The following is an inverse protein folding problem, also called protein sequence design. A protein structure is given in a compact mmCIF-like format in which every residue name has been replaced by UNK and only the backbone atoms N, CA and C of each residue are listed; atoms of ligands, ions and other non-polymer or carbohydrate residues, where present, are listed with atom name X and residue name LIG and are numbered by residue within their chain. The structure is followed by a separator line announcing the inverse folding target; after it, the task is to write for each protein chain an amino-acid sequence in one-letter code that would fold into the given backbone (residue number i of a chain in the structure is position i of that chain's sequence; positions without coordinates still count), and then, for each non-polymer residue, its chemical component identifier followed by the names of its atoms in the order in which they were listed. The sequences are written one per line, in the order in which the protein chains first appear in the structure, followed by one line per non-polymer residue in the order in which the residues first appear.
data_IF_621863142231
#
_entry.id   IF_621863142231
#
_cell.length_a   1.000
_cell.length_b   1.000
_cell.length_c   1.000
_cell.angle_alpha   90.00
_cell.angle_beta   90.00
_cell.angle_gamma   90.00
#
_symmetry.space_group_name_H-M   'P 1'
#
loop_
_entity.id
_entity.type
_entity.pdbx_description
1 polymer ?
#
# COMPACT_ATOMS: atom_id res chain seq x y z
N UNK A 1 -29.00 -33.59 -34.63
CA UNK A 1 -28.89 -32.48 -35.19
C UNK A 1 -28.77 -31.78 -33.33
N UNK A 2 -27.43 -31.55 -32.87
CA UNK A 2 -27.67 -30.99 -31.44
C UNK A 2 -26.50 -30.13 -31.91
N UNK A 3 -26.93 -29.02 -31.48
CA UNK A 3 -25.83 -27.66 -31.56
C UNK A 3 -25.23 -27.18 -30.78
N UNK A 4 -24.21 -27.74 -30.91
CA UNK A 4 -23.03 -26.83 -29.43
C UNK A 4 -23.32 -26.20 -28.90
N UNK A 5 -23.43 -26.12 -28.08
CA UNK A 5 -23.71 -24.12 -26.69
C UNK A 5 -22.05 -24.17 -26.45
N UNK A 6 -21.62 -22.53 -27.61
CA UNK A 6 -20.60 -22.24 -27.01
C UNK A 6 -20.51 -22.02 -25.32
N UNK A 7 -19.98 -22.37 -24.81
CA UNK A 7 -19.44 -22.34 -22.76
C UNK A 7 -18.18 -21.42 -23.16
N UNK A 8 -19.04 -19.76 -22.60
CA UNK A 8 -17.74 -18.52 -22.78
C UNK A 8 -17.86 -18.55 -21.57
N UNK A 9 -17.31 -18.87 -20.27
CA UNK A 9 -17.06 -18.48 -18.89
C UNK A 9 -15.82 -17.26 -19.32
N UNK A 10 -16.69 -16.37 -18.55
CA UNK A 10 -15.81 -15.02 -18.29
C UNK A 10 -14.41 -15.57 -17.03
N UNK A 11 -13.78 -15.51 -18.03
CA UNK A 11 -11.77 -15.34 -17.26
C UNK A 11 -12.10 -14.00 -16.80
N UNK A 12 -12.40 -14.36 -15.22
CA UNK A 12 -12.34 -13.24 -14.17
C UNK A 12 -10.97 -13.07 -14.11
N UNK A 13 -10.55 -11.88 -15.24
CA UNK A 13 -8.91 -11.32 -14.78
C UNK A 13 -9.35 -10.43 -13.48
N UNK A 14 -8.39 -10.38 -12.83
CA UNK A 14 -8.22 -9.88 -11.57
C UNK A 14 -7.84 -8.23 -11.95
N UNK A 15 -8.86 -7.31 -12.16
CA UNK A 15 -8.17 -6.14 -12.88
C UNK A 15 -7.39 -5.26 -11.52
N UNK A 16 -6.21 -4.76 -11.54
CA UNK A 16 -5.52 -4.53 -10.56
C UNK A 16 -5.50 -3.19 -11.47
N UNK A 17 -5.72 -2.03 -10.69
CA UNK A 17 -5.64 -0.56 -11.32
C UNK A 17 -4.79 0.05 -11.81
N UNK A 18 -4.57 0.95 -12.79
CA UNK A 18 -3.03 1.22 -12.53
C UNK A 18 -2.56 2.41 -11.80
N UNK A 19 -4.01 3.00 -11.09
CA UNK A 19 -3.74 3.55 -9.98
C UNK A 19 -3.44 3.01 -8.84
N UNK A 20 -3.73 1.66 -8.30
CA UNK A 20 -3.14 0.95 -7.59
C UNK A 20 -1.86 0.75 -7.83
N UNK A 21 -1.29 0.46 -9.16
CA UNK A 21 0.03 -0.16 -9.24
C UNK A 21 1.33 1.45 -9.20
N UNK A 22 0.22 2.43 -9.90
CA UNK A 22 1.00 3.55 -10.05
C UNK A 22 1.46 4.61 -8.66
N UNK A 23 0.45 4.01 -7.94
CA UNK A 23 -0.10 4.32 -6.34
C UNK A 23 1.34 4.04 -5.54
N UNK A 24 1.18 2.59 -5.61
CA UNK A 24 2.24 1.73 -5.01
C UNK A 24 3.56 1.96 -5.75
N UNK A 25 3.41 2.40 -6.92
CA UNK A 25 4.75 2.68 -7.47
C UNK A 25 5.36 4.11 -7.53
N UNK A 26 4.29 5.35 -6.37
CA UNK A 26 4.34 6.26 -6.38
C UNK A 26 4.67 7.40 -7.61
N UNK A 27 3.41 7.44 -8.72
CA UNK A 27 3.60 8.68 -9.79
C UNK A 27 3.06 9.51 -8.78
N UNK A 28 3.95 10.94 -9.54
CA UNK A 28 3.25 12.10 -8.98
C UNK A 28 2.27 12.61 -9.51
N UNK A 29 1.45 13.43 -8.43
CA UNK A 29 0.67 14.12 -8.34
C UNK A 29 -0.07 14.42 -9.84
N UNK A 30 -1.60 13.57 -9.17
CA UNK A 30 -2.80 14.05 -10.49
C UNK A 30 -3.20 15.30 -10.25
N UNK A 31 -2.55 16.16 -10.51
CA UNK A 31 -3.09 17.36 -10.34
C UNK A 31 -3.53 18.03 -12.18
N UNK A 32 -4.05 17.13 -12.37
CA UNK A 32 -4.40 17.70 -14.06
C UNK A 32 -5.49 16.97 -14.86
N UNK A 33 -6.04 16.02 -13.92
CA UNK A 33 -7.34 15.23 -14.17
C UNK A 33 -8.54 15.62 -13.89
N UNK A 34 -9.29 16.71 -13.66
CA UNK A 34 -10.58 17.47 -14.18
C UNK A 34 -10.94 17.38 -15.19
N UNK A 35 -10.93 16.27 -15.81
CA UNK A 35 -11.98 15.73 -16.71
C UNK A 35 -12.61 14.70 -16.07
N UNK A 36 -13.60 14.77 -16.38
CA UNK A 36 -14.67 13.88 -15.91
C UNK A 36 -14.90 12.66 -16.84
N UNK A 37 -13.77 12.57 -17.63
CA UNK A 37 -13.90 11.46 -19.41
C UNK A 37 -13.00 10.66 -18.92
N UNK A 38 -11.98 10.28 -18.18
CA UNK A 38 -11.31 9.02 -18.86
C UNK A 38 -11.13 8.04 -17.13
N UNK A 39 -11.46 7.14 -17.90
CA UNK A 39 -11.77 5.68 -17.23
C UNK A 39 -9.68 5.03 -16.96
N UNK A 40 -10.28 4.59 -15.68
CA UNK A 40 -8.62 4.91 -14.66
C UNK A 40 -8.05 3.66 -15.89
N UNK A 41 -7.06 3.67 -15.67
CA UNK A 41 -5.81 2.47 -16.74
C UNK A 41 -5.84 1.11 -16.19
N UNK A 42 -5.80 0.34 -16.42
CA UNK A 42 -5.90 -1.23 -16.05
C UNK A 42 -4.68 -1.29 -15.51
N UNK A 43 -3.92 -2.13 -14.98
CA UNK A 43 -2.57 -2.41 -14.36
C UNK A 43 -2.26 -3.60 -15.42
N UNK A 44 -3.07 -4.14 -16.09
CA UNK A 44 -2.77 -5.47 -16.29
C UNK A 44 -3.13 -5.29 -17.83
N UNK A 45 -3.42 -4.13 -18.35
CA UNK A 45 -3.94 -3.71 -19.75
C UNK A 45 -2.70 -3.19 -20.25
N UNK A 46 -1.98 -2.01 -19.38
CA UNK A 46 -0.65 -1.96 -19.31
C UNK A 46 0.64 -2.55 -19.72
N UNK A 47 0.78 -3.83 -18.69
CA UNK A 47 1.47 -4.81 -17.70
C UNK A 47 1.29 -5.34 -19.59
N UNK A 48 0.18 -6.09 -20.19
CA UNK A 48 0.31 -6.77 -21.41
C UNK A 48 0.17 -5.55 -22.78
N UNK A 49 0.46 -4.87 -22.62
CA UNK A 49 0.89 -3.36 -23.29
C UNK A 49 2.57 -3.22 -23.22
N UNK A 50 3.09 -2.97 -22.51
CA UNK A 50 4.28 -2.74 -22.22
C UNK A 50 5.23 -4.13 -22.62
N UNK A 51 4.92 -5.56 -22.20
CA UNK A 51 5.17 -6.90 -22.28
C UNK A 51 5.47 -7.15 -23.77
N UNK A 52 4.16 -7.00 -24.30
CA UNK A 52 4.13 -6.56 -26.18
C UNK A 52 4.69 -6.20 -27.02
N UNK A 53 4.98 -4.64 -26.55
CA UNK A 53 5.77 -3.60 -27.11
C UNK A 53 7.35 -4.49 -26.42
N UNK A 54 7.57 -5.25 -25.52
CA UNK A 54 9.27 -5.35 -25.14
C UNK A 54 9.77 -6.59 -26.38
N UNK A 55 8.73 -7.68 -26.53
CA UNK A 55 8.71 -8.91 -26.92
C UNK A 55 9.26 -8.26 -28.84
N UNK A 56 7.87 -7.62 -29.17
CA UNK A 56 7.62 -7.31 -30.54
C UNK A 56 7.66 -6.23 -31.54
N UNK A 57 8.70 -5.06 -30.19
CA UNK A 57 8.77 -4.08 -31.07
C UNK A 57 7.64 -2.61 -31.78
N UNK A 58 6.48 -2.97 -31.51
CA UNK A 58 4.86 -3.06 -31.82
C UNK A 58 3.50 -2.77 -31.36
N UNK A 59 3.45 -1.22 -31.10
CA UNK A 59 2.07 -0.75 -30.45
C UNK A 59 1.27 -1.23 -31.28
N UNK A 60 1.19 -1.58 -31.93
CA UNK A 60 -0.12 -2.36 -33.20
C UNK A 60 -0.21 -3.95 -32.72
N UNK A 61 0.77 -4.60 -32.70
CA UNK A 61 0.87 -5.79 -31.93
C UNK A 61 -0.05 -6.04 -30.52
N UNK A 62 0.70 -4.88 -29.70
CA UNK A 62 0.30 -4.67 -28.12
C UNK A 62 -1.08 -4.78 -28.39
N UNK A 63 -1.52 -3.28 -28.90
CA UNK A 63 -3.06 -3.31 -29.36
C UNK A 63 -4.36 -4.37 -29.43
N UNK A 64 -3.64 -4.71 -30.38
CA UNK A 64 -4.75 -6.05 -30.67
C UNK A 64 -4.56 -7.32 -29.16
N UNK A 65 -3.30 -7.30 -28.99
CA UNK A 65 -3.31 -8.76 -27.58
C UNK A 65 -4.09 -8.36 -26.81
N UNK A 66 -4.40 -6.63 -26.86
CA UNK A 66 -5.60 -5.96 -25.15
C UNK A 66 -6.70 -5.86 -25.96
N UNK A 67 -7.35 -6.06 -27.50
CA UNK A 67 -8.45 -6.36 -27.98
C UNK A 67 -8.42 -5.04 -27.90
N UNK A 68 -7.81 -3.94 -28.64
CA UNK A 68 -8.19 -2.16 -28.44
C UNK A 68 -7.79 -2.09 -29.67
N UNK A 69 -7.98 -0.84 -29.85
CA UNK A 69 -7.46 0.09 -30.82
C UNK A 69 -6.23 0.74 -30.52
N UNK A 70 -5.40 1.04 -32.50
CA UNK A 70 -3.81 1.53 -31.84
C UNK A 70 -3.63 2.83 -31.47
N UNK A 71 -4.90 3.38 -31.43
CA UNK A 71 -5.36 4.75 -30.58
C UNK A 71 -5.33 4.92 -29.28
N UNK A 72 -6.09 3.89 -28.67
CA UNK A 72 -6.27 4.02 -27.49
C UNK A 72 -4.88 3.38 -26.96
N UNK A 73 -4.13 2.21 -27.05
CA UNK A 73 -2.98 2.05 -26.94
C UNK A 73 -2.02 3.01 -26.66
N UNK A 74 -1.90 3.80 -27.40
CA UNK A 74 -1.29 5.36 -27.24
C UNK A 74 -1.72 6.16 -26.29
N UNK A 75 -2.98 6.54 -26.06
CA UNK A 75 -3.34 6.77 -24.80
C UNK A 75 -3.20 6.38 -23.84
N UNK A 76 -3.34 5.44 -23.88
CA UNK A 76 -3.15 4.51 -22.55
C UNK A 76 -1.22 4.81 -21.83
N UNK A 77 -0.39 4.13 -23.18
CA UNK A 77 0.96 4.70 -23.00
C UNK A 77 1.08 6.41 -22.54
N UNK A 78 0.48 6.92 -23.36
CA UNK A 78 0.17 8.30 -23.13
C UNK A 78 0.20 9.01 -21.42
N UNK A 79 -1.25 8.60 -20.85
CA UNK A 79 -1.55 8.65 -19.51
C UNK A 79 -0.51 8.23 -18.48
N UNK A 80 -0.27 6.87 -19.14
CA UNK A 80 1.16 5.92 -17.86
C UNK A 80 2.08 6.74 -18.33
N UNK A 81 2.82 6.94 -18.89
CA UNK A 81 4.01 7.93 -19.42
C UNK A 81 3.60 9.00 -18.34
N UNK A 82 2.60 10.06 -18.15
CA UNK A 82 2.12 11.32 -17.75
C UNK A 82 1.92 11.24 -16.39
N UNK A 83 1.84 9.98 -15.78
CA UNK A 83 1.32 9.84 -14.13
C UNK A 83 2.61 9.20 -13.89
N UNK A 84 3.75 8.54 -14.64
CA UNK A 84 5.05 8.01 -13.86
C UNK A 84 6.01 9.25 -14.26
N UNK A 85 5.59 10.56 -15.00
CA UNK A 85 6.66 11.38 -15.24
C UNK A 85 7.83 11.28 -16.02
N UNK A 86 7.81 10.35 -16.56
CA UNK A 86 9.07 9.77 -17.79
C UNK A 86 7.91 8.94 -18.79
N UNK A 87 8.63 9.05 -20.47
CA UNK A 87 8.38 8.41 -21.19
C UNK A 87 8.61 7.04 -21.09
N UNK A 88 7.67 6.11 -21.38
CA UNK A 88 7.65 4.27 -21.29
C UNK A 88 8.29 3.65 -21.94
N UNK A 89 7.84 4.62 -23.61
CA UNK A 89 8.60 3.82 -24.69
C UNK A 89 9.20 4.83 -25.57
N UNK A 90 9.98 4.31 -26.13
CA UNK A 90 10.70 5.11 -27.53
C UNK A 90 10.26 4.66 -28.67
N UNK A 91 9.78 5.48 -29.82
CA UNK A 91 9.85 5.42 -30.75
C UNK A 91 10.71 6.12 -31.88
N UNK A 92 11.08 4.67 -33.00
CA UNK A 92 12.29 5.52 -34.05
C UNK A 92 11.12 5.61 -35.63
N UNK A 93 11.09 6.96 -35.71
CA UNK A 93 10.69 6.90 -36.71
C UNK A 93 11.14 6.23 -38.39
N UNK A 94 10.28 5.31 -38.79
CA UNK A 94 10.83 4.49 -40.09
C UNK A 94 11.66 5.39 -41.21
N UNK A 95 12.63 4.60 -41.23
CA UNK A 95 13.28 4.85 -42.94
C UNK A 95 13.13 3.34 -43.75
N UNK A 96 13.55 3.53 -45.19
CA UNK A 96 13.63 2.10 -45.53
C UNK A 96 13.27 0.68 -45.16
N UNK A 97 13.47 0.49 -43.70
CA UNK A 97 13.38 -0.63 -43.10
C UNK A 97 12.69 -0.55 -41.85
N UNK A 98 11.82 0.22 -42.37
CA UNK A 98 10.60 0.02 -40.78
C UNK A 98 10.96 1.13 -39.79
N UNK A 99 9.79 1.76 -39.29
CA UNK A 99 10.14 2.17 -37.92
C UNK A 99 9.27 1.09 -36.21
N UNK A 100 10.12 1.56 -35.53
CA UNK A 100 9.62 -0.07 -34.23
C UNK A 100 9.68 1.54 -33.09
N UNK A 101 9.13 0.34 -31.92
CA UNK A 101 9.02 1.22 -30.83
C UNK A 101 9.68 0.05 -29.42
N UNK A 102 10.37 0.37 -28.61
CA UNK A 102 10.80 -0.74 -27.43
C UNK A 102 10.62 0.62 -26.29
N UNK A 103 10.83 -0.60 -25.07
CA UNK A 103 10.32 0.38 -23.74
C UNK A 103 12.00 1.08 -23.65
N UNK A 104 11.38 2.85 -22.65
CA UNK A 104 12.81 3.10 -21.95
C UNK A 104 13.08 2.34 -20.66
N UNK A 105 14.42 2.94 -20.20
CA UNK A 105 14.42 1.88 -18.74
C UNK A 105 13.24 2.12 -18.05
N UNK A 106 13.05 3.19 -17.55
CA UNK A 106 11.59 3.74 -17.00
C UNK A 106 10.48 2.70 -17.44
N UNK A 107 10.30 2.33 -18.65
CA UNK A 107 9.24 1.34 -19.34
C UNK A 107 9.53 0.19 -19.04
N UNK A 108 10.86 -0.20 -18.79
CA UNK A 108 11.40 -1.90 -18.17
C UNK A 108 11.23 -1.57 -17.14
N UNK A 109 11.44 -0.83 -16.12
CA UNK A 109 11.41 -0.66 -14.63
C UNK A 109 9.89 -1.03 -14.42
N UNK A 110 8.96 -0.24 -14.88
CA UNK A 110 7.45 -0.39 -14.75
C UNK A 110 6.57 -1.38 -15.18
N UNK A 111 7.04 -2.37 -16.53
CA UNK A 111 6.80 -3.78 -16.37
C UNK A 111 7.04 -4.79 -15.87
N UNK A 112 8.77 -4.50 -15.06
CA UNK A 112 8.89 -5.38 -14.18
C UNK A 112 8.37 -5.49 -12.94
N UNK A 113 7.52 -4.26 -12.71
CA UNK A 113 7.12 -4.20 -11.37
C UNK A 113 5.27 -4.35 -11.49
N UNK A 114 4.85 -4.00 -13.10
CA UNK A 114 3.63 -4.86 -13.04
C UNK A 114 3.63 -6.35 -13.20
N UNK A 115 5.03 -6.75 -13.28
CA UNK A 115 4.94 -8.41 -12.91
C UNK A 115 4.81 -8.72 -12.08
N UNK A 116 5.64 -8.34 -10.92
CA UNK A 116 6.28 -8.87 -9.84
C UNK A 116 4.63 -8.62 -9.18
N UNK A 117 4.15 -7.64 -9.15
CA UNK A 117 2.66 -7.51 -8.29
C UNK A 117 1.92 -8.31 -9.12
N UNK A 118 1.73 -8.57 -10.15
CA UNK A 118 0.70 -9.61 -10.73
C UNK A 118 1.32 -10.96 -10.30
N UNK A 119 2.45 -11.08 -10.02
CA UNK A 119 2.99 -12.72 -9.36
C UNK A 119 2.97 -12.96 -8.20
N UNK A 120 2.61 -11.59 -7.16
CA UNK A 120 2.60 -11.37 -5.48
C UNK A 120 0.85 -12.04 -5.55
N UNK A 121 0.08 -11.21 -6.57
CA UNK A 121 -1.47 -11.47 -6.17
C UNK A 121 -1.40 -12.76 -6.98
N UNK A 122 -0.97 -13.46 -7.45
CA UNK A 122 -1.43 -15.23 -8.20
C UNK A 122 -0.51 -15.95 -7.09
N UNK A 123 0.51 -15.33 -6.15
CA UNK A 123 1.03 -15.98 -5.19
C UNK A 123 0.39 -16.02 -3.40
N UNK A 124 -0.77 -14.87 -3.77
CA UNK A 124 -1.33 -14.64 -2.56
C UNK A 124 -3.09 -15.51 -3.26
N UNK A 125 -3.12 -15.27 -4.12
CA UNK A 125 -4.37 -15.94 -4.54
C UNK A 125 -4.00 -17.96 -4.92
N UNK A 126 -2.94 -18.15 -5.00
CA UNK A 126 -2.49 -19.57 -4.95
C UNK A 126 -2.15 -19.88 -3.57
N UNK A 127 -1.95 -19.46 -2.87
CA UNK A 127 -1.47 -19.89 -1.48
C UNK A 127 -2.51 -20.74 -1.31
N UNK A 128 -2.23 -21.77 -0.90
CA UNK A 128 -3.48 -23.10 -0.10
C UNK A 128 -3.71 -22.59 1.05
N UNK A 129 -4.96 -21.63 0.84
CA UNK A 129 -6.04 -21.25 2.44
C UNK A 129 -5.33 -22.72 2.85
N UNK A 130 -5.29 -22.54 4.67
CA UNK A 130 -5.36 -23.79 5.43
C UNK A 130 -6.40 -24.69 5.08
N UNK A 131 -6.23 -26.09 4.56
CA UNK A 131 -7.10 -27.07 3.94
C UNK A 131 -8.60 -27.09 4.89
N UNK A 132 -8.88 -26.15 4.06
CA UNK A 132 -10.63 -26.29 4.39
C UNK A 132 -11.81 -26.23 3.59
N UNK A 133 -12.05 -26.81 2.67
CA UNK A 133 -12.57 -27.30 1.53
C UNK A 133 -14.20 -25.77 1.68
N UNK A 134 -13.99 -24.65 2.49
CA UNK A 134 -14.68 -24.31 2.40
C UNK A 134 -14.47 -22.47 2.24
N UNK A 135 -15.08 -21.57 1.78
CA UNK A 135 -14.55 -20.18 1.47
C UNK A 135 -14.48 -19.26 2.97
N UNK A 136 -13.71 -18.20 3.14
CA UNK A 136 -13.56 -17.50 4.29
C UNK A 136 -15.50 -16.68 4.48
N UNK A 137 -15.65 -16.89 5.30
CA UNK A 137 -17.20 -16.35 5.46
C UNK A 137 -16.92 -14.89 5.70
N UNK A 138 -16.09 -13.97 6.07
CA UNK A 138 -15.98 -12.67 5.74
C UNK A 138 -14.58 -12.24 5.36
N UNK A 139 -14.19 -11.48 4.79
CA UNK A 139 -13.13 -11.19 4.10
C UNK A 139 -12.97 -9.62 4.50
N UNK A 140 -11.44 -9.56 4.39
CA UNK A 140 -11.12 -8.19 5.49
C UNK A 140 -10.23 -7.36 4.30
N UNK A 141 -10.12 -6.13 4.14
CA UNK A 141 -8.57 -6.02 3.15
C UNK A 141 -8.15 -5.26 4.27
N UNK A 142 -6.84 -5.29 4.11
CA UNK A 142 -5.31 -4.71 5.13
C UNK A 142 -4.55 -4.59 4.91
N UNK A 143 -4.12 -3.51 5.22
CA UNK A 143 -2.38 -3.32 5.16
C UNK A 143 -1.43 -4.03 5.07
N UNK A 144 -0.28 -4.00 3.99
CA UNK A 144 0.72 -5.40 4.11
C UNK A 144 0.86 -5.04 5.80
N UNK A 145 1.69 -4.89 6.65
CA UNK A 145 2.07 -4.96 7.73
C UNK A 145 1.33 -5.60 8.72
N UNK A 146 -0.10 -5.56 8.65
CA UNK A 146 -0.86 -6.28 9.12
C UNK A 146 -0.98 -7.74 8.95
N UNK A 147 -0.62 -8.05 7.71
CA UNK A 147 -0.51 -9.37 6.92
C UNK A 147 0.84 -9.90 7.48
N UNK A 148 1.83 -9.36 7.46
CA UNK A 148 3.30 -9.54 7.28
C UNK A 148 3.65 -9.81 8.77
N UNK A 149 3.35 -9.17 9.69
CA UNK A 149 3.26 -9.12 10.84
C UNK A 149 2.95 -10.52 11.77
N UNK A 150 1.78 -11.21 10.90
CA UNK A 150 0.99 -12.49 11.17
C UNK A 150 -0.13 -11.89 12.22
N UNK A 151 -0.32 -10.69 12.46
CA UNK A 151 -1.56 -10.65 13.07
C UNK A 151 -2.80 -10.94 12.52
N UNK A 152 -2.91 -10.81 10.88
CA UNK A 152 -4.17 -11.53 10.41
C UNK A 152 -4.15 -12.87 10.70
N UNK A 153 -3.12 -13.88 10.52
CA UNK A 153 -2.99 -14.85 11.00
C UNK A 153 -3.67 -15.07 12.19
N UNK A 154 -3.31 -14.72 13.37
CA UNK A 154 -3.95 -14.82 14.43
C UNK A 154 -4.88 -14.12 14.89
N UNK A 155 -5.83 -13.21 14.10
CA UNK A 155 -6.85 -13.01 14.39
C UNK A 155 -7.81 -14.51 13.24
N UNK A 156 -7.41 -14.46 12.40
CA UNK A 156 -8.23 -15.60 11.06
C UNK A 156 -8.40 -16.70 12.76
N UNK A 157 -7.32 -16.99 12.91
CA UNK A 157 -7.33 -18.33 13.75
C UNK A 157 -8.04 -18.24 15.13
N UNK A 158 -7.75 -17.31 16.18
CA UNK A 158 -8.53 -17.19 17.43
C UNK A 158 -10.03 -17.35 16.82
N UNK A 159 -10.26 -15.95 16.20
CA UNK A 159 -12.09 -15.79 15.25
C UNK A 159 -12.81 -16.87 15.34
N UNK A 160 -12.34 -17.57 14.42
CA UNK A 160 -12.35 -19.00 14.04
C UNK A 160 -12.60 -20.07 15.27
N UNK A 161 -11.60 -20.46 15.98
CA UNK A 161 -11.75 -20.98 17.62
C UNK A 161 -13.06 -20.47 18.51
N UNK A 162 -13.08 -19.68 18.40
CA UNK A 162 -14.58 -18.69 19.13
C UNK A 162 -16.09 -18.53 18.59
N UNK A 163 -15.58 -18.51 17.43
CA UNK A 163 -17.02 -18.27 16.93
C UNK A 163 -17.39 -19.45 15.53
N UNK A 164 -16.70 -20.19 15.09
CA UNK A 164 -17.04 -21.10 14.39
C UNK A 164 -16.53 -20.25 12.69
N UNK A 165 -16.22 -18.94 12.64
CA UNK A 165 -16.40 -18.17 11.57
C UNK A 165 -15.11 -18.08 10.62
N UNK A 166 -15.11 -18.17 9.39
CA UNK A 166 -13.58 -18.10 8.65
C UNK A 166 -13.69 -16.76 8.10
N UNK A 167 -12.37 -16.05 8.66
CA UNK A 167 -12.01 -14.70 8.11
C UNK A 167 -10.77 -14.82 6.63
N UNK A 168 -10.90 -13.79 6.04
CA UNK A 168 -9.83 -14.11 5.30
C UNK A 168 -9.53 -12.93 4.81
N UNK A 169 -8.01 -12.58 4.42
CA UNK A 169 -7.56 -11.46 4.48
C UNK A 169 -7.12 -11.14 3.38
N UNK A 170 -7.10 -9.67 2.80
CA UNK A 170 -6.38 -9.18 1.41
C UNK A 170 -5.70 -8.25 1.54
N UNK A 171 -4.32 -8.29 2.12
CA UNK A 171 -2.84 -7.33 1.87
C UNK A 171 -3.57 -6.10 0.44
N UNK A 172 -3.26 -5.02 0.92
CA UNK A 172 -4.06 -3.54 0.04
C UNK A 172 -3.38 -2.53 0.83
N UNK A 173 -2.87 -1.52 0.14
CA UNK A 173 -2.92 -0.19 0.62
C UNK A 173 -4.30 0.47 1.24
N UNK A 174 -4.11 1.24 2.12
CA UNK A 174 -5.21 1.94 2.93
C UNK A 174 -6.20 2.23 1.80
N UNK A 175 -5.63 3.03 0.91
CA UNK A 175 -6.51 3.80 0.05
C UNK A 175 -7.45 2.43 -0.64
N UNK A 176 -6.54 1.47 -1.66
CA UNK A 176 -6.77 0.21 -1.93
C UNK A 176 -7.90 -1.09 -1.40
N UNK A 177 -7.99 -0.90 0.37
CA UNK A 177 -8.17 -1.54 0.64
C UNK A 177 -10.03 -0.83 0.71
N UNK A 178 -9.47 0.50 1.13
CA UNK A 178 -11.05 1.33 1.22
C UNK A 178 -11.60 1.10 -0.22
N UNK A 179 -10.95 1.42 -1.02
CA UNK A 179 -11.47 1.23 -2.64
C UNK A 179 -12.17 -0.23 -2.85
N UNK A 180 -11.79 -1.36 -2.23
CA UNK A 180 -12.35 -2.68 -2.82
C UNK A 180 -13.70 -2.95 -1.76
N UNK A 181 -13.47 -1.92 -0.69
CA UNK A 181 -14.78 -1.85 0.25
C UNK A 181 -15.51 -1.33 -0.30
N UNK A 182 -15.42 0.20 -1.09
CA UNK A 182 -17.01 1.32 -1.39
C UNK A 182 -17.53 0.37 -2.59
N UNK A 183 -16.80 -0.84 -3.36
CA UNK A 183 -17.02 -1.72 -4.17
C UNK A 183 -17.63 -3.27 -3.97
N UNK A 184 -18.26 -3.44 -2.62
CA UNK A 184 -18.59 -4.48 -2.56
C UNK A 184 -17.27 -5.78 -2.31
N UNK A 185 -16.61 -5.39 -2.15
CA UNK A 185 -15.26 -6.44 -2.72
C UNK A 185 -14.89 -7.48 -1.41
N UNK A 186 -15.04 -6.97 -0.27
CA UNK A 186 -14.61 -7.24 0.93
C UNK A 186 -15.74 -6.72 2.27
N UNK A 187 -16.21 -7.06 3.02
CA UNK A 187 -16.91 -7.39 4.14
C UNK A 187 -16.12 -6.54 4.94
N UNK A 188 -14.83 -5.08 5.23
CA UNK A 188 -14.26 -4.60 6.47
C UNK A 188 -13.22 -4.44 5.48
N UNK A 189 -12.47 -3.43 6.43
CA UNK A 189 -11.08 -3.20 6.05
C UNK A 189 -10.44 -2.76 7.45
N UNK A 190 -8.94 -3.07 7.83
CA UNK A 190 -8.12 -2.47 8.57
C UNK A 190 -7.24 -1.66 8.18
N UNK A 191 -7.58 -0.20 8.19
CA UNK A 191 -6.66 1.00 7.23
C UNK A 191 -6.11 1.76 8.54
N UNK A 192 -5.09 2.68 7.87
CA UNK A 192 -4.77 3.98 9.12
C UNK A 192 -4.59 5.07 8.58
N UNK A 193 -5.52 5.19 7.49
CA UNK A 193 -5.65 6.40 6.72
C UNK A 193 -7.18 7.55 7.11
N UNK A 194 -6.64 7.82 8.37
CA UNK A 194 -8.26 8.84 8.65
C UNK A 194 -8.66 9.41 8.34
N UNK A 195 -7.94 10.15 7.24
CA UNK A 195 -8.73 11.38 6.08
C UNK A 195 -9.74 10.23 4.95
N UNK A 196 -9.45 8.87 4.30
CA UNK A 196 -9.63 8.62 3.56
C UNK A 196 -10.67 7.61 4.38
N UNK A 197 -10.93 7.08 5.63
CA UNK A 197 -11.73 6.55 6.13
C UNK A 197 -13.06 7.48 6.50
N UNK A 198 -12.93 8.76 6.79
CA UNK A 198 -13.64 9.83 7.20
C UNK A 198 -14.30 9.97 6.16
N UNK A 199 -14.02 9.95 4.92
CA UNK A 199 -14.36 10.55 3.29
C UNK A 199 -15.23 8.69 2.87
N UNK A 200 -14.38 7.63 3.12
CA UNK A 200 -15.38 6.27 3.04
C UNK A 200 -16.67 6.45 4.02
N UNK A 201 -16.74 6.89 4.99
CA UNK A 201 -17.76 7.05 6.01
C UNK A 201 -18.99 8.22 5.86
N UNK A 202 -18.54 8.94 5.21
CA UNK A 202 -19.11 10.07 4.67
C UNK A 202 -19.71 10.25 3.13
N UNK A 203 -19.40 9.18 2.59
CA UNK A 203 -20.02 8.71 1.16
C UNK A 203 -21.14 7.85 1.34
N UNK A 204 -21.03 7.19 2.84
CA UNK A 204 -21.83 6.24 3.06
C UNK A 204 -22.06 4.69 2.91
N UNK A 205 -20.61 4.11 2.16
CA UNK A 205 -20.00 2.92 2.08
C UNK A 205 -19.64 2.28 3.24
N UNK A 206 -19.10 2.64 4.68
CA UNK A 206 -19.04 2.11 5.78
C UNK A 206 -20.59 2.07 6.69
N UNK A 207 -20.75 1.57 7.57
CA UNK A 207 -21.53 1.36 8.33
C UNK A 207 -20.90 1.28 10.07
N UNK A 208 -19.84 1.17 10.48
CA UNK A 208 -18.93 1.15 11.24
C UNK A 208 -17.68 1.51 11.49
N UNK A 209 -16.71 2.41 11.82
CA UNK A 209 -15.54 2.59 12.45
C UNK A 209 -15.09 2.49 13.50
N UNK A 210 -13.89 1.13 14.26
CA UNK A 210 -13.74 0.98 15.09
C UNK A 210 -12.32 1.09 15.06
N UNK A 211 -11.76 2.04 16.32
CA UNK A 211 -10.15 1.79 16.77
C UNK A 211 -9.61 0.38 16.99
N UNK A 212 -8.83 -0.52 16.50
CA UNK A 212 -8.58 -1.39 17.00
C UNK A 212 -7.32 -1.42 17.48
N UNK A 213 -6.38 -0.43 17.24
CA UNK A 213 -4.63 -0.90 17.59
C UNK A 213 -4.23 0.70 16.84
N UNK A 214 -2.86 0.75 17.72
CA UNK A 214 -1.76 1.79 16.93
C UNK A 214 -0.40 1.23 16.90
N UNK A 215 -0.20 1.42 15.92
CA UNK A 215 0.85 1.28 15.57
C UNK A 215 2.02 2.29 15.37
N UNK A 216 3.57 2.80 15.26
CA UNK A 216 4.23 3.67 15.25
C UNK A 216 5.49 4.09 13.95
N UNK A 217 5.66 4.99 13.95
CA UNK A 217 7.20 5.21 12.53
C UNK A 217 8.04 5.54 13.64
N UNK A 218 9.51 5.10 12.95
CA UNK A 218 10.18 4.88 13.35
C UNK A 218 11.49 5.90 12.03
N UNK A 219 12.41 6.39 12.49
CA UNK A 219 13.23 7.29 11.77
C UNK A 219 14.66 6.10 11.36
N UNK A 220 15.02 5.64 10.19
CA UNK A 220 16.32 4.62 10.22
C UNK A 220 16.92 5.93 9.34
N UNK A 221 18.35 5.24 9.12
CA UNK A 221 19.67 6.29 8.97
C UNK A 221 20.94 5.98 9.23
N UNK A 222 21.95 6.71 8.90
CA UNK A 222 23.40 5.74 8.67
C UNK A 222 23.89 5.75 9.88
N UNK A 223 24.46 4.93 10.52
CA UNK A 223 24.96 4.28 11.28
C UNK A 223 25.73 5.26 12.36
N UNK A 224 26.51 6.91 11.13
CA UNK A 224 27.29 7.40 11.81
C UNK A 224 26.26 8.56 12.38
N UNK A 225 25.31 8.71 11.91
CA UNK A 225 24.10 10.01 12.57
C UNK A 225 24.62 11.10 11.45
N UNK A 226 24.91 11.56 10.41
CA UNK A 226 25.85 12.55 10.13
C UNK A 226 24.60 14.29 10.22
N UNK A 227 23.56 13.83 10.64
CA UNK A 227 22.31 14.98 11.02
C UNK A 227 22.77 14.90 12.50
N UNK A 228 22.27 14.35 13.34
CA UNK A 228 22.93 14.35 14.41
C UNK A 228 21.31 13.71 15.30
N UNK A 229 20.69 13.12 14.71
CA UNK A 229 19.22 13.16 14.98
C UNK A 229 19.50 12.33 16.39
N UNK A 230 20.32 11.24 17.09
CA UNK A 230 20.19 10.62 18.28
C UNK A 230 20.75 11.38 19.32
N UNK A 231 21.46 12.51 19.01
CA UNK A 231 22.37 13.22 19.52
C UNK A 231 22.01 14.58 20.44
N UNK A 232 20.20 14.43 19.93
CA UNK A 232 19.31 15.40 20.77
C UNK A 232 19.06 15.35 22.30
N UNK A 233 19.24 16.40 22.79
CA UNK A 233 19.48 16.35 23.90
C UNK A 233 18.53 15.65 25.14
N UNK A 234 18.75 15.72 26.61
CA UNK A 234 17.86 14.49 27.34
C UNK A 234 16.88 15.54 27.35
N UNK A 235 15.91 16.75 27.12
CA UNK A 235 14.12 16.93 27.41
C UNK A 235 13.50 16.27 26.09
N UNK A 236 12.14 15.87 26.46
CA UNK A 236 11.18 15.19 26.04
C UNK A 236 10.89 16.20 24.63
N UNK A 237 11.13 17.31 24.85
CA UNK A 237 10.84 18.55 23.83
C UNK A 237 11.44 18.29 22.53
N UNK A 238 12.69 18.09 22.83
CA UNK A 238 14.26 18.08 21.73
C UNK A 238 14.31 16.78 21.14
N UNK A 239 13.37 15.38 21.59
CA UNK A 239 13.58 13.95 21.17
C UNK A 239 12.68 13.93 19.97
N UNK A 240 11.70 14.98 19.58
CA UNK A 240 10.86 14.96 18.62
C UNK A 240 10.79 14.51 17.33
N UNK A 241 9.61 13.11 16.86
CA UNK A 241 10.25 13.22 15.32
C UNK A 241 10.24 13.71 14.51
N UNK A 242 9.17 15.09 14.66
CA UNK A 242 9.47 16.61 14.30
C UNK A 242 10.90 17.31 14.24
N UNK A 243 11.19 17.57 15.84
CA UNK A 243 12.82 18.01 15.70
C UNK A 243 13.94 17.16 14.78
N UNK A 244 13.58 15.57 14.83
CA UNK A 244 14.75 15.19 13.88
C UNK A 244 14.57 15.13 12.52
N UNK A 245 13.03 15.67 11.99
CA UNK A 245 13.10 16.15 10.63
C UNK A 245 13.53 17.81 10.20
N UNK A 246 13.54 18.79 11.53
CA UNK A 246 14.68 19.31 11.25
C UNK A 246 15.84 19.67 11.55
N UNK A 247 16.85 18.13 11.91
CA UNK A 247 17.98 18.36 12.01
C UNK A 247 18.42 17.64 10.51
N UNK A 248 17.63 16.90 9.96
CA UNK A 248 18.10 16.26 8.54
C UNK A 248 17.45 17.24 8.15
N UNK A 249 16.79 17.94 7.90
CA UNK A 249 16.83 19.34 6.67
C UNK A 249 18.34 20.79 7.04
N UNK A 250 18.23 20.63 8.23
CA UNK A 250 19.40 21.51 8.06
C UNK A 250 20.81 21.23 8.34
N UNK A 251 21.14 19.61 8.51
CA UNK A 251 22.32 19.37 7.66
C UNK A 251 22.03 18.97 6.64
N UNK A 252 21.27 19.24 5.76
CA UNK A 252 21.10 18.65 4.26
C UNK A 252 21.60 17.16 4.15
N UNK A 253 21.36 16.66 4.64
CA UNK A 253 21.33 15.32 4.54
C UNK A 253 20.24 14.37 3.94
N UNK A 254 20.57 13.71 3.16
CA UNK A 254 19.78 12.62 2.24
C UNK A 254 18.73 12.36 2.84
N UNK A 255 17.04 12.18 2.39
CA UNK A 255 16.25 11.87 2.81
C UNK A 255 15.86 11.09 1.13
N UNK A 256 15.21 10.14 2.04
CA UNK A 256 14.39 8.98 0.89
C UNK A 256 13.16 9.14 1.04
N UNK A 257 12.06 9.40 -0.08
CA UNK A 257 10.79 9.48 0.55
C UNK A 257 10.53 8.37 -0.68
N UNK A 258 9.24 8.08 -0.35
CA UNK A 258 8.23 6.91 -1.15
C UNK A 258 7.53 7.30 -2.44
N UNK A 259 7.11 8.88 -1.67
CA UNK A 259 6.45 10.18 -2.81
C UNK A 259 4.95 9.20 -3.52
N UNK A 260 4.52 8.09 -2.66
CA UNK A 260 3.16 7.20 -3.38
C UNK A 260 2.10 7.23 -2.54
N UNK A 261 1.98 8.64 -2.16
CA UNK A 261 0.99 8.84 -1.19
C UNK A 261 0.19 7.68 -0.45
N UNK A 262 1.06 6.71 -0.22
CA UNK A 262 1.07 5.58 0.89
C UNK A 262 0.75 6.29 2.66
N UNK A 263 0.38 5.36 3.36
CA UNK A 263 0.43 6.10 5.07
C UNK A 263 1.53 6.42 5.25
N UNK A 264 2.42 5.69 4.78
CA UNK A 264 4.13 6.35 5.61
C UNK A 264 4.44 7.86 4.75
N UNK A 265 3.73 8.08 3.21
CA UNK A 265 4.12 9.18 2.38
C UNK A 265 3.41 10.41 3.12
N UNK A 266 2.13 9.68 3.56
CA UNK A 266 1.21 11.23 4.03
C UNK A 266 1.83 11.41 5.58
N UNK A 267 2.62 10.16 6.18
CA UNK A 267 2.40 10.97 7.81
C UNK A 267 4.44 11.16 7.47
N UNK A 268 5.10 11.25 6.48
CA UNK A 268 5.88 12.11 6.06
C UNK A 268 5.77 13.05 5.90
N UNK A 269 4.79 13.50 4.64
CA UNK A 269 4.31 15.16 4.35
C UNK A 269 3.67 15.48 5.59
N UNK A 270 3.08 15.44 6.29
CA UNK A 270 2.55 15.81 7.95
C UNK A 270 3.31 16.62 8.55
N UNK A 271 4.70 15.46 8.90
CA UNK A 271 5.65 15.67 9.56
C UNK A 271 6.78 16.94 9.13
N UNK A 272 7.08 17.23 8.38
CA UNK A 272 7.83 17.52 7.48
C UNK A 272 6.60 19.29 7.20
N UNK A 273 5.05 19.40 7.78
CA UNK A 273 4.46 20.68 7.59
C UNK A 273 4.89 20.93 9.14
N UNK A 274 4.83 19.94 10.17
CA UNK A 274 5.08 20.18 11.62
C UNK A 274 6.23 20.82 11.87
N UNK A 275 7.13 20.68 10.68
CA UNK A 275 8.65 21.09 11.33
C UNK A 275 8.58 22.43 10.05
N UNK A 276 7.72 23.22 9.64
CA UNK A 276 7.45 23.48 8.97
C UNK A 276 8.42 23.68 7.94
N UNK A 277 9.19 23.19 7.33
CA UNK A 277 9.81 22.66 5.97
C UNK A 277 9.36 22.30 4.70
N UNK A 278 9.19 22.98 3.72
CA UNK A 278 9.18 21.96 2.37
C UNK A 278 10.31 21.31 1.80
N UNK A 279 10.28 20.45 2.02
CA UNK A 279 11.10 19.19 1.32
C UNK A 279 11.47 19.41 -0.32
N UNK A 280 12.77 20.20 -0.65
CA UNK A 280 13.41 20.01 -1.66
C UNK A 280 14.81 19.53 -2.08
N UNK A 281 14.98 19.09 -3.18
CA UNK A 281 16.26 18.77 -3.49
C UNK A 281 17.31 19.60 -3.95
N UNK A 282 18.34 19.35 -3.44
CA UNK A 282 18.99 17.89 -3.44
C UNK A 282 18.76 16.51 -2.51
N UNK A 283 18.59 17.30 -0.97
CA UNK A 283 18.73 16.96 -0.56
C UNK A 283 17.59 15.98 -0.37
N UNK A 284 16.29 16.09 -0.07
CA UNK A 284 15.37 15.72 -0.29
C UNK A 284 14.68 14.53 -1.22
N UNK A 285 14.98 13.13 -1.56
CA UNK A 285 14.95 12.10 -2.79
C UNK A 285 13.35 11.88 -3.18
N UNK A 286 12.26 11.94 -3.65
CA UNK A 286 11.53 11.23 -3.83
C UNK A 286 11.91 10.30 -4.92
N UNK A 287 10.91 9.09 -4.22
CA UNK A 287 11.46 7.39 -4.61
C UNK A 287 10.18 7.15 -5.91
N UNK A 288 9.46 7.46 -6.37
CA UNK A 288 8.40 7.01 -6.94
C UNK A 288 8.52 5.63 -7.11
N UNK A 289 7.66 4.97 -7.16
CA UNK A 289 7.65 3.93 -7.44
C UNK A 289 8.42 2.53 -6.40
N UNK A 290 8.67 2.66 -5.62
CA UNK A 290 9.96 2.18 -4.72
C UNK A 290 8.53 1.72 -2.99
N UNK A 291 9.02 0.39 -3.14
CA UNK A 291 8.26 0.09 -1.98
C UNK A 291 9.69 0.46 -0.24
N UNK A 292 8.86 -0.16 0.57
CA UNK A 292 9.90 0.34 1.50
C UNK A 292 10.51 -0.47 1.07
N UNK A 293 11.34 -2.12 1.00
CA UNK A 293 12.58 -2.67 0.67
C UNK A 293 13.51 -1.79 0.20
N UNK A 294 12.88 -1.29 -1.18
CA UNK A 294 14.07 -0.38 -2.00
C UNK A 294 14.39 0.80 -1.36
N UNK A 295 13.37 1.68 -0.71
CA UNK A 295 13.26 2.67 -0.24
C UNK A 295 14.93 2.84 1.09
N UNK A 296 14.87 1.62 2.18
CA UNK A 296 15.41 1.24 2.82
C UNK A 296 16.88 0.80 2.30
N UNK A 297 16.90 -0.54 1.26
CA UNK A 297 17.90 -0.13 0.53
C UNK A 297 19.10 0.94 -0.15
N UNK A 298 18.18 1.97 -1.15
CA UNK A 298 18.75 3.51 -1.44
C UNK A 298 19.27 3.97 -0.21
N UNK A 299 18.44 3.94 0.83
CA UNK A 299 18.93 5.33 2.43
C UNK A 299 20.45 4.21 2.74
N UNK A 300 20.55 3.10 2.29
CA UNK A 300 21.43 2.09 3.34
C UNK A 300 22.96 2.27 1.89
N UNK A 301 22.41 2.51 0.79
CA UNK A 301 23.79 2.00 -0.14
C UNK A 301 24.08 4.03 -0.32
N UNK A 302 23.29 4.97 0.21
CA UNK A 302 23.66 6.52 -0.03
C UNK A 302 23.95 6.96 0.56
N UNK A 303 23.82 6.64 2.14
CA UNK A 303 23.96 6.78 3.41
C UNK A 303 22.71 8.12 3.75
N UNK A 304 21.69 8.16 3.54
CA UNK A 304 20.52 9.01 4.14
C UNK A 304 19.64 8.15 5.07
N UNK A 305 18.21 8.86 5.16
CA UNK A 305 17.42 8.74 6.30
C UNK A 305 16.10 8.55 5.11
N UNK A 306 15.12 7.53 6.19
CA UNK A 306 14.09 7.52 5.55
C UNK A 306 13.02 6.93 6.99
N UNK A 307 11.74 7.56 6.54
CA UNK A 307 10.75 7.46 7.69
C UNK A 307 10.34 5.83 7.06
N UNK A 308 9.69 5.01 8.57
CA UNK A 308 9.10 4.02 8.10
C UNK A 308 8.03 3.19 8.72
N UNK A 309 7.37 2.56 9.05
CA UNK A 309 6.40 1.64 9.68
C UNK A 309 7.51 1.36 10.66
N UNK A 310 7.07 0.71 11.91
CA UNK A 310 8.12 -0.05 12.79
C UNK A 310 7.33 -1.79 12.30
N UNK A 311 6.20 -2.03 11.92
CA UNK A 311 5.79 -3.04 11.91
C UNK A 311 6.43 -3.82 10.37
N UNK A 312 6.37 -2.96 9.28
CA UNK A 312 7.21 -2.73 7.89
C UNK A 312 8.58 -3.09 8.22
N UNK A 313 9.22 -2.13 8.68
CA UNK A 313 11.01 -2.61 9.42
C UNK A 313 11.15 -4.18 10.06
N UNK A 314 10.01 -4.57 10.95
CA UNK A 314 10.56 -5.43 11.52
C UNK A 314 10.02 -6.56 10.35
N UNK A 315 9.09 -6.71 9.65
CA UNK A 315 8.84 -7.76 8.66
C UNK A 315 9.79 -7.95 7.80
N UNK A 316 10.54 -6.73 7.23
CA UNK A 316 11.56 -7.06 5.70
C UNK A 316 13.12 -6.59 6.26
N UNK A 317 13.29 -6.31 7.67
CA UNK A 317 14.68 -6.39 8.35
C UNK A 317 15.31 -4.81 8.30
N UNK A 318 16.42 -4.60 8.78
CA UNK A 318 17.15 -3.08 8.75
C UNK A 318 18.55 -3.82 7.65
N UNK A 319 18.30 -3.31 6.33
CA UNK A 319 19.77 -3.47 5.82
C UNK A 319 21.18 -3.14 6.75
N UNK A 320 22.32 -3.55 6.19
CA UNK A 320 23.80 -3.33 6.62
C UNK A 320 23.72 -1.75 6.93
N UNK A 321 24.60 -0.81 7.48
CA UNK A 321 24.66 0.18 7.15
C UNK A 321 23.57 1.11 8.30
N UNK A 322 22.59 0.74 8.34
CA UNK A 322 21.40 1.66 8.50
C UNK A 322 21.24 0.98 10.24
N UNK A 323 20.71 2.18 11.12
CA UNK A 323 20.38 2.08 12.15
C UNK A 323 19.17 2.67 12.44
N UNK A 324 18.04 2.50 13.92
CA UNK A 324 17.24 3.31 13.78
C UNK A 324 17.24 4.30 14.60
N UNK A 325 17.50 5.23 14.13
CA UNK A 325 18.69 6.85 14.77
C UNK A 325 17.04 7.42 15.55
N UNK A 326 15.70 7.02 15.39
CA UNK A 326 14.88 7.64 16.26
C UNK A 326 13.62 6.34 16.23
N UNK A 327 13.00 6.49 17.79
CA UNK A 327 11.76 5.76 17.67
C UNK A 327 11.14 6.25 18.80
N UNK A 328 9.69 6.23 18.64
CA UNK A 328 9.18 7.04 20.14
C UNK A 328 9.54 6.30 21.18
N UNK A 329 9.83 6.89 22.53
CA UNK A 329 9.62 6.36 23.76
C UNK A 329 9.10 5.57 24.26
N UNK A 330 8.98 5.11 25.67
CA UNK A 330 7.63 4.38 25.50
C UNK A 330 6.43 4.80 26.16
N UNK A 331 5.37 4.73 24.98
CA UNK A 331 3.85 5.15 24.90
C UNK A 331 3.54 5.09 26.28
N UNK A 332 3.86 5.17 27.16
CA UNK A 332 3.06 5.01 28.91
C UNK A 332 3.43 6.17 29.46
N UNK A 333 3.95 6.99 28.86
CA UNK A 333 4.32 8.44 29.14
C UNK A 333 3.05 9.12 28.94
N UNK A 334 2.11 9.56 29.70
CA UNK A 334 1.28 10.91 29.31
C UNK A 334 2.31 12.32 29.57
N UNK A 335 2.01 12.75 27.97
CA UNK A 335 2.44 14.07 28.16
C UNK A 335 3.47 14.29 26.85
N UNK A 336 3.67 13.44 26.05
CA UNK A 336 4.50 13.70 24.82
C UNK A 336 4.12 13.63 23.54
N UNK A 337 5.18 14.21 22.74
CA UNK A 337 5.49 14.24 21.11
C UNK A 337 5.26 13.35 20.69
N UNK A 338 5.55 12.05 21.17
CA UNK A 338 5.42 10.93 20.71
C UNK A 338 3.92 10.53 19.65
N UNK A 339 3.14 11.51 19.84
CA UNK A 339 2.04 11.00 19.55
C UNK A 339 2.27 11.52 17.76
N UNK A 340 3.04 12.53 17.53
CA UNK A 340 2.98 12.45 16.12
C UNK A 340 3.73 11.29 15.07
N UNK A 341 4.20 10.33 15.67
CA UNK A 341 5.06 9.34 15.07
C UNK A 341 3.81 7.70 15.11
N UNK A 342 2.89 7.84 16.15
CA UNK A 342 1.40 7.07 16.21
C UNK A 342 0.59 7.38 15.19
N UNK A 343 0.06 5.92 14.49
CA UNK A 343 -1.15 5.69 13.41
C UNK A 343 -1.72 4.82 14.23
N UNK A 344 -3.38 5.19 13.82
CA UNK A 344 -4.49 4.36 14.42
C UNK A 344 -4.61 3.59 13.61
N UNK A 345 -5.30 1.88 13.43
CA UNK A 345 -5.94 0.98 12.52
C UNK A 345 -6.83 1.29 12.70
N UNK A 346 -8.00 1.59 12.08
CA UNK A 346 -9.37 1.49 12.22
C UNK A 346 -9.83 0.40 11.24
N UNK A 347 -10.49 -0.42 12.38
CA UNK A 347 -11.62 -1.39 11.26
C UNK A 347 -12.75 -0.98 10.91
N UNK A 348 -13.37 -1.02 9.95
CA UNK A 348 -14.34 -0.10 9.05
C UNK A 348 -15.43 -1.46 8.35
N UNK A 349 -16.46 -1.48 8.94
CA UNK A 349 -17.48 -2.70 8.46
C UNK A 349 -18.18 -1.85 7.27
N UNK A 350 -18.49 -2.50 6.15
CA UNK A 350 -19.15 -2.11 5.18
C UNK A 350 -20.24 -2.20 5.03
N UNK A 351 -20.87 -1.06 4.77
CA UNK A 351 -22.84 -1.04 4.19
C UNK A 351 -23.04 -2.40 3.45
N UNK A 352 -24.55 -2.91 4.26
CA UNK A 352 -24.94 -3.78 3.23
C UNK A 352 -25.39 -3.30 2.18
N UNK A 353 -25.56 -2.22 2.07
CA UNK A 353 -25.76 -1.87 0.37
C UNK A 353 -24.87 -1.69 -0.68
N UNK A 354 -23.66 -2.09 -0.18
CA UNK A 354 -22.31 -1.49 -1.19
C UNK A 354 -22.00 -3.48 -1.55
N UNK A 355 -22.55 -4.36 -0.68
CA UNK A 355 -22.08 -5.93 -0.98
C UNK A 355 -22.85 -6.07 -1.95
N UNK A 356 -22.21 -6.62 -3.02
CA UNK A 356 -22.75 -7.20 -3.85
C UNK A 356 -22.93 -8.58 -4.10
N UNK A 357 -24.20 -9.09 -3.66
CA UNK A 357 -24.15 -10.75 -3.31
C UNK A 357 -25.85 -10.86 -3.13
N UNK A 358 -26.40 -12.26 -3.09
CA UNK A 358 -27.79 -12.48 -2.99
C UNK A 358 -27.90 -11.81 -1.87
N UNK A 359 -28.97 -11.45 -1.29
CA UNK A 359 -29.46 -10.55 -0.09
C UNK A 359 -29.63 -11.07 1.43
N UNK A 360 -29.69 -12.52 1.12
CA UNK A 360 -29.64 -13.49 2.10
C UNK A 360 -28.02 -13.88 2.89
N UNK A 361 -27.39 -13.59 1.48
CA UNK A 361 -25.97 -13.89 1.95
C UNK A 361 -25.02 -12.61 2.46
N UNK A 362 -25.49 -11.26 1.98
CA UNK A 362 -25.44 -10.02 2.32
C UNK A 362 -25.60 -9.84 3.30
N UNK A 363 -26.97 -10.27 4.37
CA UNK A 363 -27.43 -10.22 5.42
C UNK A 363 -26.34 -10.75 6.41
N UNK A 364 -25.89 -12.12 6.02
CA UNK A 364 -24.87 -12.97 6.99
C UNK A 364 -23.76 -12.58 6.70
N UNK A 365 -23.39 -11.76 6.14
CA UNK A 365 -22.11 -11.28 5.65
C UNK A 365 -21.43 -10.08 6.25
N UNK A 366 -22.70 -9.42 6.09
CA UNK A 366 -22.65 -8.31 7.06
C UNK A 366 -22.78 -8.34 9.01
N UNK A 367 -23.53 -9.45 9.33
CA UNK A 367 -23.55 -10.09 10.60
C UNK A 367 -22.19 -10.40 11.21
N UNK A 368 -21.84 -11.20 10.14
CA UNK A 368 -20.67 -11.97 10.46
C UNK A 368 -19.44 -10.84 11.05
N UNK A 369 -19.36 -9.79 9.42
CA UNK A 369 -18.49 -8.55 10.08
C UNK A 369 -18.38 -8.04 11.24
N UNK A 370 -19.60 -7.44 11.80
CA UNK A 370 -20.09 -6.87 12.71
C UNK A 370 -19.67 -7.56 14.11
N UNK A 371 -19.93 -9.22 14.40
CA UNK A 371 -19.66 -9.92 15.33
C UNK A 371 -17.89 -9.94 15.56
N UNK A 372 -17.32 -9.85 13.64
CA UNK A 372 -15.60 -9.66 14.08
C UNK A 372 -15.33 -8.34 14.96
N UNK A 373 -15.93 -7.21 13.93
CA UNK A 373 -15.56 -5.46 14.67
C UNK A 373 -15.73 -5.87 16.16
N UNK A 374 -16.92 -6.31 16.42
CA UNK A 374 -17.00 -6.49 18.53
C UNK A 374 -16.49 -7.60 18.84
N UNK A 375 -15.70 -8.50 18.54
CA UNK A 375 -14.69 -9.49 19.06
C UNK A 375 -13.26 -8.83 18.94
N UNK A 376 -12.81 -8.08 17.68
CA UNK A 376 -11.84 -7.70 18.12
C UNK A 376 -11.68 -6.38 19.10
N UNK A 377 -12.87 -5.38 19.52
CA UNK A 377 -13.08 -4.50 20.38
C UNK A 377 -12.70 -5.24 21.90
N UNK A 378 -12.72 -6.34 21.96
CA UNK A 378 -12.57 -6.97 23.08
C UNK A 378 -11.41 -7.79 23.00
N UNK A 379 -10.70 -8.57 22.40
CA UNK A 379 -10.05 -8.96 21.86
C UNK A 379 -8.38 -8.48 21.76
N UNK A 380 -8.53 -7.55 21.40
CA UNK A 380 -7.66 -7.15 20.92
C UNK A 380 -6.54 -6.56 21.40
N UNK A 381 -6.71 -6.40 22.49
CA UNK A 381 -5.61 -5.53 23.63
C UNK A 381 -5.05 -7.22 24.05
N UNK A 382 -5.60 -8.27 24.06
CA UNK A 382 -4.73 -9.64 24.87
C UNK A 382 -4.19 -10.32 23.41
N UNK A 383 -4.47 -10.03 22.47
CA UNK A 383 -3.71 -10.57 21.44
C UNK A 383 -2.62 -9.65 20.99
N UNK A 384 -2.36 -8.54 21.13
CA UNK A 384 -1.36 -7.56 20.79
C UNK A 384 -0.47 -7.92 22.08
N UNK A 385 -0.95 -7.56 23.87
CA UNK A 385 -0.14 -8.20 24.64
C UNK A 385 0.67 -9.46 24.16
N UNK A 386 0.58 -10.53 24.22
CA UNK A 386 0.56 -12.15 24.08
C UNK A 386 1.69 -11.78 22.36
N UNK A 387 1.35 -11.52 21.85
CA UNK A 387 1.98 -11.01 20.44
C UNK A 387 3.35 -10.50 20.98
N UNK A 388 3.56 -9.74 21.27
CA UNK A 388 4.92 -8.59 21.79
C UNK A 388 5.10 -9.58 23.15
N UNK A 389 5.22 -10.47 23.48
CA UNK A 389 6.26 -11.43 24.44
C UNK A 389 6.96 -12.08 23.64
N UNK A 390 6.86 -12.79 22.27
CA UNK A 390 7.87 -13.12 21.64
C UNK A 390 8.83 -11.61 20.96
N UNK A 391 8.86 -10.97 21.22
CA UNK A 391 9.73 -9.96 20.33
C UNK A 391 10.11 -8.56 21.64
N UNK A 392 11.67 -8.95 21.94
CA UNK A 392 11.82 -8.47 23.34
C UNK A 392 12.08 -7.04 22.76
N UNK A 393 12.26 -6.14 22.11
CA UNK A 393 12.54 -4.72 21.72
C UNK A 393 11.47 -3.85 20.91
N UNK A 394 10.96 -4.58 20.13
CA UNK A 394 9.74 -3.63 19.40
C UNK A 394 8.21 -4.04 19.34
N UNK A 395 7.47 -3.47 20.22
CA UNK A 395 5.95 -3.38 19.76
C UNK A 395 5.53 -3.07 18.88
N UNK A 396 5.17 -3.97 17.81
CA UNK A 396 4.85 -3.49 16.14
C UNK A 396 3.14 -2.57 16.36
N UNK A 397 2.64 -3.43 17.08
CA UNK A 397 1.04 -2.83 17.26
C UNK A 397 1.12 -2.82 19.19
N UNK A 398 -0.15 -1.94 19.34
CA UNK A 398 -0.30 -1.75 20.82
C UNK A 398 -1.88 -1.14 21.03
N UNK A 399 -2.34 -2.03 22.09
CA UNK A 399 -3.80 -1.53 22.49
C UNK A 399 -4.35 0.27 22.70
N UNK A 400 -4.82 0.31 22.07
CA UNK A 400 -5.81 2.03 22.29
C UNK A 400 -6.03 2.38 23.39
#
# INVERSE_FOLDING_TARGET
MVRDGDDKTPRSGLHVSLGSVLEASGAKQLRALDSPRSAPISGDELRVLLDTIDRTGSIGRAAREVERSYRHAWDVLGRASTSYGASLVETTTGGRSGGGTRLSEDGRTVLRRLKDASAELEAIVSRPAPVTDQPPAVMVASTLEVLESGLGDTISRRFFTESGIRVGFIGAGSGEALSLASHGRVDATITHAPSMEREFMRNGWGERGLPVMQGHFVLVGPADDPAGVERVGPTTKERSIVSAFEQIARAGSIFFSRSDQSGTHLKEMELWHLAGIEPKEPWYQPRVGFGNREILQQAADRGGYALIDAATLHAIGLPGGLTTVWRPGSLRTRGNQSHHAVTHYTMTTVRQTVIRDAPAAVDRRAGWARQLSEWLDRSMPAILIEDSRGSRDIFLFQPI
#
